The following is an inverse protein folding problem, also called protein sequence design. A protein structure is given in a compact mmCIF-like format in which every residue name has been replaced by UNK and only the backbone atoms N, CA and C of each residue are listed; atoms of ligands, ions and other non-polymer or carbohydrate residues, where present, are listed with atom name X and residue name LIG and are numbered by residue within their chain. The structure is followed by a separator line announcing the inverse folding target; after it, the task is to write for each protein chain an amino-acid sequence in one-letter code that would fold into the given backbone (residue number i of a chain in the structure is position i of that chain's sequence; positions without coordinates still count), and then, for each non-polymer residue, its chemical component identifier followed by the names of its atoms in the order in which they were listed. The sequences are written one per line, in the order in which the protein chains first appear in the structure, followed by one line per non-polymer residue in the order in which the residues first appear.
data_IF_461446122376
#
_entry.id   IF_461446122376
#
_cell.length_a   1.000
_cell.length_b   1.000
_cell.length_c   1.000
_cell.angle_alpha   90.00
_cell.angle_beta   90.00
_cell.angle_gamma   90.00
#
_symmetry.space_group_name_H-M   'P 1'
#
loop_
_entity.id
_entity.type
_entity.pdbx_description
1 polymer ?
#
# COMPACT_ATOMS: atom_id res chain seq x y z
N UNK A 1 42.95 -13.11 9.36
CA UNK A 1 41.75 -12.97 9.35
C UNK A 1 40.83 -12.77 8.08
N UNK A 2 40.21 -14.01 7.38
CA UNK A 2 39.51 -13.29 6.19
C UNK A 2 38.25 -13.01 6.40
N UNK A 3 37.92 -11.97 5.90
CA UNK A 3 36.71 -11.17 6.35
C UNK A 3 35.68 -12.33 5.15
N UNK A 4 35.05 -12.65 5.76
CA UNK A 4 33.70 -13.38 5.03
C UNK A 4 33.17 -12.31 4.24
N UNK A 5 33.30 -12.13 2.51
CA UNK A 5 32.13 -11.26 2.17
C UNK A 5 31.08 -12.16 2.03
N UNK A 6 29.67 -11.36 2.73
CA UNK A 6 28.51 -11.84 2.80
C UNK A 6 28.05 -11.75 1.21
N UNK A 7 27.76 -12.77 0.23
CA UNK A 7 27.22 -12.38 -0.58
C UNK A 7 25.68 -11.80 -0.39
N UNK A 8 25.38 -10.75 -0.72
CA UNK A 8 23.89 -10.30 -0.83
C UNK A 8 23.05 -10.76 -1.79
N UNK A 9 22.22 -12.38 -1.58
CA UNK A 9 21.94 -12.27 -2.37
C UNK A 9 20.22 -11.72 -2.79
N UNK A 10 19.94 -10.99 -3.82
CA UNK A 10 19.34 -10.26 -4.97
C UNK A 10 18.01 -10.86 -5.03
N UNK A 11 17.31 -11.41 -4.65
CA UNK A 11 15.41 -11.78 -5.00
C UNK A 11 15.37 -11.05 -6.05
N UNK A 12 15.13 -11.13 -7.31
CA UNK A 12 14.36 -10.19 -8.37
C UNK A 12 13.25 -10.11 -8.04
N UNK A 13 12.57 -9.03 -8.50
CA UNK A 13 10.97 -8.52 -8.78
C UNK A 13 10.45 -8.98 -8.51
N UNK A 14 10.21 -10.25 -9.78
CA UNK A 14 8.78 -11.02 -9.90
C UNK A 14 8.88 -12.04 -8.64
N UNK A 15 9.92 -12.46 -8.41
CA UNK A 15 9.79 -13.36 -7.25
C UNK A 15 9.30 -13.06 -5.85
N UNK A 16 9.53 -11.86 -5.65
CA UNK A 16 8.79 -10.82 -4.57
C UNK A 16 7.40 -10.63 -4.78
N UNK A 17 7.32 -10.19 -6.28
CA UNK A 17 5.56 -10.10 -6.61
C UNK A 17 5.01 -11.36 -6.16
N UNK A 18 5.00 -12.41 -6.64
CA UNK A 18 4.84 -13.88 -6.55
C UNK A 18 4.75 -14.12 -4.75
N UNK A 19 6.07 -14.37 -3.92
CA UNK A 19 5.55 -14.21 -2.66
C UNK A 19 4.64 -13.65 -2.22
N UNK A 20 4.41 -12.20 -2.55
CA UNK A 20 3.21 -11.68 -1.78
C UNK A 20 1.92 -12.17 -2.32
N UNK A 21 1.86 -12.45 -3.56
CA UNK A 21 0.67 -12.43 -3.69
C UNK A 21 0.06 -14.14 -3.36
N UNK A 22 1.38 -15.05 -3.02
CA UNK A 22 1.22 -16.59 -2.29
C UNK A 22 0.59 -16.42 -0.58
N UNK A 23 1.29 -15.36 -0.26
CA UNK A 23 0.76 -14.88 1.15
C UNK A 23 -0.57 -14.89 1.03
N UNK A 24 -1.11 -13.52 0.10
CA UNK A 24 -2.40 -13.16 0.24
C UNK A 24 -3.29 -14.52 -0.20
N UNK A 25 -2.93 -15.19 -1.01
CA UNK A 25 -3.97 -16.32 -1.05
C UNK A 25 -3.88 -17.44 -0.37
N UNK A 26 -3.17 -17.56 0.35
CA UNK A 26 -2.75 -18.60 1.74
C UNK A 26 -3.79 -17.79 2.93
N UNK A 27 -4.05 -16.38 2.58
CA UNK A 27 -4.79 -15.27 3.84
C UNK A 27 -3.90 -15.55 5.21
N UNK A 28 -2.45 -15.46 4.91
CA UNK A 28 -1.89 -14.80 6.02
C UNK A 28 -1.47 -13.79 6.22
N UNK A 29 -2.17 -12.79 5.76
CA UNK A 29 -2.27 -11.48 5.40
C UNK A 29 -2.49 -10.46 6.93
N UNK A 30 -2.20 -9.26 7.29
CA UNK A 30 -3.18 -8.47 8.94
C UNK A 30 -4.51 -8.35 8.08
N UNK A 31 -5.26 -9.02 9.01
CA UNK A 31 -6.95 -8.37 9.08
C UNK A 31 -7.47 -7.38 8.65
N UNK A 32 -6.93 -5.86 8.69
CA UNK A 32 -7.14 -4.69 8.36
C UNK A 32 -6.92 -4.85 6.88
N UNK A 33 -6.17 -5.25 6.19
CA UNK A 33 -5.29 -4.99 4.98
C UNK A 33 -5.82 -6.17 4.12
N UNK A 34 -6.33 -5.91 2.54
CA UNK A 34 -6.30 -6.84 1.21
C UNK A 34 -5.19 -6.25 0.62
N UNK A 35 -4.65 -6.88 -0.63
CA UNK A 35 -4.44 -6.94 -1.68
C UNK A 35 -4.21 -7.98 -2.62
N UNK A 36 -4.39 -7.77 -4.19
CA UNK A 36 -4.26 -8.74 -5.05
C UNK A 36 -4.11 -8.24 -6.19
N UNK A 37 -3.96 -8.55 -6.94
CA UNK A 37 -3.90 -8.05 -8.41
C UNK A 37 -4.44 -7.57 -9.02
N UNK A 38 -4.59 -6.18 -9.61
CA UNK A 38 -5.35 -5.66 -10.46
C UNK A 38 -6.47 -6.44 -11.37
N UNK A 39 -5.64 -7.10 -12.48
CA UNK A 39 -5.88 -7.78 -13.51
C UNK A 39 -5.36 -9.30 -13.31
N UNK A 40 -5.81 -10.28 -13.57
CA UNK A 40 -5.14 -11.79 -13.58
C UNK A 40 -4.08 -12.23 -14.72
N UNK A 41 -4.10 -11.29 -15.71
CA UNK A 41 -3.62 -11.65 -17.04
C UNK A 41 -2.44 -10.72 -17.24
N UNK A 42 -2.12 -9.83 -15.87
CA UNK A 42 -0.66 -8.94 -15.52
C UNK A 42 0.35 -9.53 -15.28
N UNK A 43 1.22 -10.46 -15.99
CA UNK A 43 2.32 -11.05 -16.07
C UNK A 43 3.29 -9.98 -15.26
N UNK A 44 3.11 -8.86 -15.49
CA UNK A 44 4.38 -8.30 -14.96
C UNK A 44 4.16 -7.74 -13.61
N UNK A 45 2.43 -8.27 -12.92
CA UNK A 45 2.79 -8.06 -11.76
C UNK A 45 2.51 -6.82 -10.72
N UNK A 46 2.45 -5.65 -11.95
CA UNK A 46 2.28 -4.08 -11.96
C UNK A 46 1.49 -3.72 -10.85
N UNK A 47 0.47 -3.46 -11.25
CA UNK A 47 -0.86 -3.37 -10.69
C UNK A 47 -1.89 -4.37 -9.76
N UNK A 48 -1.83 -3.54 -8.32
CA UNK A 48 -2.53 -4.24 -7.51
C UNK A 48 -4.12 -3.20 -6.85
N UNK A 49 -5.03 -3.92 -6.70
CA UNK A 49 -6.57 -3.27 -6.03
C UNK A 49 -5.46 -3.86 -4.91
N UNK A 50 -5.57 -2.87 -3.87
CA UNK A 50 -6.05 -3.13 -1.79
C UNK A 50 -6.73 -2.42 -1.37
N UNK A 51 -7.37 -3.08 -0.24
CA UNK A 51 -8.08 -2.47 0.82
C UNK A 51 -7.79 -2.26 2.06
N UNK A 52 -8.09 -1.16 2.72
CA UNK A 52 -7.67 -1.09 4.09
C UNK A 52 -9.02 -0.76 5.01
N UNK A 53 -9.44 -1.40 5.46
CA UNK A 53 -10.37 -1.03 6.84
C UNK A 53 -9.94 0.22 7.81
N UNK A 54 -10.58 1.55 7.74
CA UNK A 54 -10.84 2.46 8.54
C UNK A 54 -9.74 2.08 9.89
N UNK A 55 -9.18 2.91 10.18
CA UNK A 55 -8.77 2.50 11.73
C UNK A 55 -9.76 2.96 12.75
N UNK A 56 -9.90 2.69 14.01
CA UNK A 56 -11.07 2.54 15.05
C UNK A 56 -10.54 4.45 15.73
N UNK A 57 -11.53 5.06 15.92
CA UNK A 57 -11.63 6.25 16.02
C UNK A 57 -11.22 7.28 15.66
N UNK A 58 -11.74 7.22 14.28
CA UNK A 58 -11.52 8.58 13.35
C UNK A 58 -12.86 8.64 12.41
N UNK A 59 -12.76 9.57 11.87
CA UNK A 59 -13.75 9.45 10.96
C UNK A 59 -13.60 9.01 9.61
N UNK A 60 -13.08 7.98 9.18
CA UNK A 60 -13.31 6.93 8.19
C UNK A 60 -13.35 5.52 9.41
N UNK A 61 -13.50 5.42 10.39
CA UNK A 61 -13.60 4.36 11.31
C UNK A 61 -14.80 3.31 10.47
N UNK A 62 -14.63 1.85 10.42
CA UNK A 62 -15.34 0.92 9.87
C UNK A 62 -15.90 1.29 7.89
N UNK A 63 -14.86 2.43 7.55
CA UNK A 63 -15.15 2.31 6.03
C UNK A 63 -13.81 1.31 5.27
N UNK A 64 -14.49 0.68 4.49
CA UNK A 64 -13.46 0.35 3.03
C UNK A 64 -12.72 1.10 2.44
N UNK A 65 -11.71 0.88 2.16
CA UNK A 65 -10.91 2.53 1.93
C UNK A 65 -10.23 1.39 0.45
N UNK A 66 -10.65 1.85 -0.77
CA UNK A 66 -10.01 1.23 -1.78
C UNK A 66 -8.76 2.38 -2.46
N UNK A 67 -7.81 1.09 -2.67
CA UNK A 67 -6.26 1.68 -3.43
C UNK A 67 -6.00 1.14 -4.14
N UNK A 68 -5.04 1.55 -5.79
CA UNK A 68 -4.23 1.35 -6.34
C UNK A 68 -2.98 1.36 -5.91
N UNK A 69 -2.41 0.15 -6.27
CA UNK A 69 -0.38 0.08 -6.00
C UNK A 69 0.25 -0.09 -7.51
N UNK A 70 0.77 0.23 -7.73
CA UNK A 70 1.51 0.07 -8.79
C UNK A 70 3.35 -0.11 -8.75
N UNK A 71 3.67 -1.20 -8.29
CA UNK A 71 4.76 -1.95 -8.48
C UNK A 71 5.52 -1.61 -9.24
N UNK A 72 6.79 -0.23 -9.66
CA UNK A 72 7.27 0.35 -11.22
C UNK A 72 8.48 -1.15 -11.11
N UNK A 73 9.28 -0.93 -12.37
CA UNK A 73 10.32 -2.00 -12.24
C UNK A 73 11.29 -2.07 -11.18
N UNK A 74 11.48 -0.99 -10.35
CA UNK A 74 12.20 -1.17 -9.36
C UNK A 74 12.28 -1.49 -8.35
N UNK A 75 10.75 -1.79 -7.90
CA UNK A 75 10.32 -2.78 -6.83
C UNK A 75 10.93 -4.15 -6.23
N UNK A 76 11.04 -4.16 -4.99
CA UNK A 76 10.84 -3.63 -3.84
C UNK A 76 11.96 -2.50 -3.24
N UNK A 77 12.86 -2.16 -4.03
CA UNK A 77 13.95 -1.49 -4.23
C UNK A 77 13.59 0.39 -3.78
N UNK A 78 12.60 0.52 -4.80
CA UNK A 78 11.94 1.67 -4.56
C UNK A 78 10.47 1.72 -4.14
N UNK A 79 9.97 2.42 -3.52
CA UNK A 79 8.31 2.27 -2.86
C UNK A 79 7.59 2.40 -4.06
N UNK A 80 6.39 1.29 -4.20
CA UNK A 80 5.68 1.30 -5.30
C UNK A 80 4.51 2.76 -5.24
N UNK A 81 3.89 3.19 -6.23
CA UNK A 81 3.27 4.16 -6.46
C UNK A 81 1.90 4.09 -5.65
N UNK A 82 1.40 4.71 -5.27
CA UNK A 82 -0.26 4.41 -3.99
C UNK A 82 -1.03 5.81 -4.56
N UNK A 83 -2.25 5.42 -5.35
CA UNK A 83 -3.25 6.20 -5.65
C UNK A 83 -4.50 5.70 -5.07
N UNK A 84 -5.23 6.34 -3.98
CA UNK A 84 -6.33 6.19 -3.62
C UNK A 84 -7.66 6.35 -4.72
N UNK A 85 -8.38 5.22 -4.76
CA UNK A 85 -9.77 4.73 -5.25
C UNK A 85 -10.54 6.13 -4.38
N UNK A 86 -10.63 5.63 -3.44
CA UNK A 86 -11.67 6.18 -2.45
C UNK A 86 -11.44 7.52 -2.00
N UNK A 87 -11.97 8.31 -2.16
CA UNK A 87 -11.80 9.62 -1.49
C UNK A 87 -11.59 9.97 -0.51
N UNK A 88 -10.47 10.50 0.21
CA UNK A 88 -10.20 10.86 1.32
C UNK A 88 -9.19 12.00 1.65
N UNK A 89 -9.35 13.27 2.53
CA UNK A 89 -8.98 14.26 3.31
C UNK A 89 -8.02 13.90 3.88
N UNK A 90 -6.69 13.98 3.24
CA UNK A 90 -5.45 13.87 4.21
C UNK A 90 -4.42 14.83 3.16
N UNK A 91 -3.71 15.22 4.13
CA UNK A 91 -2.27 16.58 3.33
C UNK A 91 -1.50 15.51 2.31
N UNK A 92 -1.34 14.38 2.31
CA UNK A 92 -0.23 13.44 1.77
C UNK A 92 -1.18 13.08 0.59
N UNK A 93 -2.21 13.04 0.24
CA UNK A 93 -3.24 12.54 -0.94
C UNK A 93 -3.84 14.07 -1.84
N UNK A 94 -3.67 14.01 -3.09
CA UNK A 94 -3.55 15.33 -3.97
C UNK A 94 -5.00 14.72 -4.70
N UNK A 95 -5.27 16.14 -5.40
CA UNK A 95 -6.43 15.91 -5.94
C UNK A 95 -7.00 14.57 -6.80
N UNK A 96 -6.19 13.48 -7.67
CA UNK A 96 -6.29 12.83 -7.64
C UNK A 96 -6.38 11.57 -7.52
N UNK A 97 -5.99 11.36 -6.07
CA UNK A 97 -6.14 10.06 -5.14
C UNK A 97 -4.43 10.44 -5.05
N UNK A 98 -3.70 10.37 -5.59
CA UNK A 98 -1.77 9.75 -5.61
C UNK A 98 -1.44 10.93 -4.05
N UNK A 99 -1.08 9.36 -3.57
CA UNK A 99 -0.36 9.37 -2.29
C UNK A 99 0.94 10.27 -2.57
N UNK A 100 1.67 11.51 -1.92
CA UNK A 100 2.55 12.32 -2.16
C UNK A 100 3.44 13.01 -0.83
N UNK A 101 4.55 12.80 -0.90
CA UNK A 101 5.49 12.98 0.41
C UNK A 101 5.15 12.11 1.74
N UNK A 102 4.74 10.82 1.61
CA UNK A 102 4.27 9.86 2.55
C UNK A 102 5.55 9.99 3.87
N UNK A 103 5.38 10.29 5.09
CA UNK A 103 6.10 9.83 5.85
C UNK A 103 7.00 8.03 6.44
N UNK A 104 7.12 8.05 5.04
CA UNK A 104 7.43 6.10 5.07
C UNK A 104 9.05 6.48 4.78
N UNK A 105 9.65 5.58 6.03
CA UNK A 105 10.93 5.25 5.47
C UNK A 105 10.97 3.90 4.81
N UNK A 106 11.09 4.31 3.61
CA UNK A 106 10.97 2.47 2.96
C UNK A 106 11.96 2.03 2.77
N UNK A 107 12.05 0.54 2.82
CA UNK A 107 13.57 -0.23 2.06
C UNK A 107 12.99 -1.37 1.50
N UNK A 108 14.04 -2.41 1.07
CA UNK A 108 13.56 -3.28 0.45
C UNK A 108 12.91 -4.04 0.74
N UNK A 109 13.27 -4.64 2.30
CA UNK A 109 12.36 -5.42 2.96
C UNK A 109 10.81 -5.23 3.15
N UNK A 110 10.58 -3.91 2.62
CA UNK A 110 9.14 -4.07 3.25
C UNK A 110 8.39 -4.26 1.66
N UNK A 111 7.24 -4.37 1.47
CA UNK A 111 6.46 -4.86 0.66
C UNK A 111 5.35 -4.51 1.03
N UNK A 112 4.04 -4.75 0.37
CA UNK A 112 2.66 -4.02 -0.29
C UNK A 112 2.09 -4.38 0.70
N UNK A 113 2.13 -5.51 1.91
CA UNK A 113 1.17 -5.24 3.49
C UNK A 113 1.76 -4.36 4.05
N UNK A 114 3.06 -4.45 4.63
CA UNK A 114 4.01 -3.06 5.32
C UNK A 114 3.64 -1.85 5.15
N UNK A 115 3.26 -1.68 3.56
CA UNK A 115 2.79 -0.27 2.94
C UNK A 115 1.65 0.27 3.48
N UNK A 116 0.50 -0.65 3.26
CA UNK A 116 -1.16 -1.00 3.54
C UNK A 116 -0.99 -0.30 5.47
N UNK A 117 -0.41 -1.33 5.90
CA UNK A 117 -0.47 -1.07 7.63
C UNK A 117 0.21 0.21 7.96
N UNK A 118 1.29 0.51 7.47
CA UNK A 118 1.70 1.72 7.46
C UNK A 118 1.23 3.30 7.21
N UNK A 119 -0.10 3.00 5.74
CA UNK A 119 -0.57 3.93 6.02
C UNK A 119 -1.85 3.57 6.34
N UNK A 120 -2.56 3.00 7.36
CA UNK A 120 -3.62 2.46 8.00
C UNK A 120 -2.74 3.34 9.08
N UNK A 121 -1.89 3.18 10.27
CA UNK A 121 -1.39 3.71 10.80
C UNK A 121 -1.30 5.02 10.55
N UNK A 122 -0.94 5.84 9.93
CA UNK A 122 -0.31 7.10 9.26
C UNK A 122 -1.66 8.00 9.72
N UNK A 123 -2.80 7.02 8.62
CA UNK A 123 -4.84 7.69 8.99
C UNK A 123 -4.78 7.70 10.56
N UNK A 124 -4.39 7.06 11.20
CA UNK A 124 -4.79 6.87 12.62
C UNK A 124 -4.09 7.92 13.66
N UNK A 125 -3.17 8.64 13.29
CA UNK A 125 -2.50 9.86 13.76
C UNK A 125 -3.46 11.01 14.25
N UNK A 126 -3.04 11.31 15.93
CA UNK A 126 -3.64 12.06 16.11
C UNK A 126 -4.04 13.41 15.76
N UNK A 127 -2.58 14.10 14.88
CA UNK A 127 -2.58 15.17 13.57
C UNK A 127 -3.52 15.20 12.29
N UNK A 128 -4.18 14.18 12.36
CA UNK A 128 -5.03 13.58 11.12
C UNK A 128 -6.59 13.52 11.40
N UNK A 129 -6.73 13.51 12.70
CA UNK A 129 -8.45 13.61 13.17
C UNK A 129 -8.69 15.00 13.09
N UNK A 130 -8.37 16.06 12.92
CA UNK A 130 -8.57 17.62 12.15
C UNK A 130 -9.49 17.52 11.09
N UNK A 131 -9.02 16.48 10.06
CA UNK A 131 -9.32 16.70 9.05
C UNK A 131 -10.86 15.81 8.54
N UNK A 132 -12.14 17.04 8.16
CA UNK A 132 -13.44 16.50 7.81
C UNK A 132 -13.16 15.41 6.41
N UNK A 133 -13.50 14.74 6.61
CA UNK A 133 -13.34 13.30 5.72
C UNK A 133 -14.72 13.43 4.66
N UNK A 134 -14.93 13.37 3.22
CA UNK A 134 -15.91 13.38 2.39
C UNK A 134 -16.59 12.02 3.07
N UNK A 135 -17.77 12.13 2.25
CA UNK A 135 -19.20 11.32 2.40
C UNK A 135 -18.63 10.11 1.94
N UNK A 136 -19.12 8.67 2.63
CA UNK A 136 -18.47 7.37 2.05
C UNK A 136 -18.91 6.83 0.94
N UNK A 137 -17.70 6.16 0.27
CA UNK A 137 -18.30 5.70 -1.24
C UNK A 137 -18.05 7.08 -2.30
N UNK A 138 -17.82 8.28 -1.72
CA UNK A 138 -16.67 8.71 -3.08
C UNK A 138 -15.69 8.29 -3.69
N UNK A 139 -15.40 8.71 -5.16
CA UNK A 139 -14.12 8.32 -5.38
C UNK A 139 -13.52 9.39 -6.00
N UNK A 140 -12.38 9.49 -6.49
CA UNK A 140 -11.77 10.16 -7.11
C UNK A 140 -11.94 10.31 -8.63
N UNK A 141 -12.23 11.24 -9.31
CA UNK A 141 -12.14 10.84 -11.11
C UNK A 141 -11.43 10.04 -11.83
N UNK A 142 -11.63 9.54 -12.83
CA UNK A 142 -10.94 8.58 -13.59
C UNK A 142 -11.54 6.65 -12.85
N UNK A 143 -11.98 6.80 -11.92
CA UNK A 143 -12.28 5.17 -11.54
C UNK A 143 -13.99 4.84 -11.49
#
# INVERSE_FOLDING_TARGET
MAGSSQEVIVVPRNFVLLEELEKVEKGLTDMNVSYGLARDDDVSMSHWLCTILGPPNTAIENRIISIRILCGPQYPQVMPEVQFVSKLNFPFIDANGRAKNLPISWNRNMKIETLLVHLRALMAKAEYKKFKQPPENETYPGY
#
